data_IF_514383662043
#
_entry.id   IF_514383662043
#
_cell.length_a   1.000
_cell.length_b   1.000
_cell.length_c   1.000
_cell.angle_alpha   90.00
_cell.angle_beta   90.00
_cell.angle_gamma   90.00
#
_symmetry.space_group_name_H-M   'P 1'
#
loop_
_entity.id
_entity.type
_entity.pdbx_description
1 polymer ?
#
# COMPACT_ATOMS: atom_id res chain seq x y z
N UNK A 1 -36.55 18.51 20.22
CA UNK A 1 -35.03 18.60 19.48
C UNK A 1 -36.22 17.32 18.71
N UNK A 2 -36.45 17.60 17.27
CA UNK A 2 -36.75 16.67 16.38
C UNK A 2 -35.51 15.55 15.66
N UNK A 3 -36.48 14.08 16.21
CA UNK A 3 -35.63 13.51 15.80
C UNK A 3 -35.24 13.09 13.91
N UNK A 4 -33.76 13.77 13.74
CA UNK A 4 -33.89 13.27 12.47
C UNK A 4 -33.88 11.85 11.87
N UNK A 5 -34.63 10.93 11.69
CA UNK A 5 -34.66 9.65 10.91
C UNK A 5 -33.60 9.73 9.71
N UNK A 6 -32.43 9.25 9.99
CA UNK A 6 -32.13 8.86 9.05
C UNK A 6 -32.22 7.61 8.07
N UNK A 7 -32.71 7.84 6.76
CA UNK A 7 -33.14 6.85 6.57
C UNK A 7 -31.83 5.73 5.61
N UNK A 8 -31.88 4.69 6.47
CA UNK A 8 -30.58 3.66 6.73
C UNK A 8 -31.12 2.79 4.80
N UNK A 9 -30.55 3.25 4.27
CA UNK A 9 -30.00 2.07 2.79
C UNK A 9 -28.88 1.74 3.08
N UNK A 10 -28.88 0.48 2.56
CA UNK A 10 -27.74 -0.69 2.61
C UNK A 10 -27.11 -0.86 1.65
N UNK A 11 -26.24 -1.48 0.84
CA UNK A 11 -26.14 -1.93 -0.49
C UNK A 11 -25.04 -3.61 0.19
N UNK A 12 -25.80 -4.39 0.15
CA UNK A 12 -25.69 -5.58 0.43
C UNK A 12 -24.40 -6.36 -0.48
N UNK A 13 -23.44 -6.68 -0.77
CA UNK A 13 -22.44 -7.28 -1.43
C UNK A 13 -23.49 -8.91 -2.46
N UNK A 14 -23.55 -9.18 -3.24
CA UNK A 14 -23.69 -10.47 -3.91
C UNK A 14 -22.90 -11.54 -4.06
N UNK A 15 -22.05 -11.08 -3.79
CA UNK A 15 -20.51 -12.23 -3.58
C UNK A 15 -19.68 -12.07 -1.86
N UNK A 16 -19.11 -13.18 -1.64
CA UNK A 16 -18.36 -13.23 -0.91
C UNK A 16 -17.00 -12.23 -0.70
N UNK A 17 -16.69 -11.07 0.51
CA UNK A 17 -15.46 -10.66 0.31
C UNK A 17 -14.56 -10.97 0.13
N UNK A 18 -13.31 -10.33 -0.89
CA UNK A 18 -12.12 -10.69 -1.74
C UNK A 18 -11.06 -10.35 -0.71
N UNK A 19 -11.46 -9.04 -0.43
CA UNK A 19 -10.35 -8.28 0.92
C UNK A 19 -11.30 -7.81 2.17
N UNK A 20 -10.25 -8.72 2.90
CA UNK A 20 -11.06 -8.67 4.25
C UNK A 20 -10.58 -8.33 5.83
N UNK A 21 -9.15 -7.71 5.49
CA UNK A 21 -8.73 -6.79 6.67
C UNK A 21 -7.78 -5.79 6.01
N UNK A 22 -7.85 -4.49 6.50
CA UNK A 22 -7.13 -3.37 6.21
C UNK A 22 -5.32 -3.62 7.05
N UNK A 23 -4.71 -3.69 6.32
CA UNK A 23 -3.19 -4.11 6.99
C UNK A 23 -2.37 -2.53 6.80
N UNK A 24 -2.33 -2.12 5.76
CA UNK A 24 -1.47 -1.42 5.40
C UNK A 24 -2.41 0.31 4.56
N UNK A 25 -1.17 1.41 5.13
CA UNK A 25 -1.64 2.37 4.48
C UNK A 25 -0.27 2.90 4.18
N UNK A 26 0.03 3.14 2.41
CA UNK A 26 1.12 3.59 1.91
C UNK A 26 1.34 4.77 1.92
N UNK A 27 1.69 6.16 2.24
CA UNK A 27 1.95 7.23 2.10
C UNK A 27 3.02 7.67 1.38
N UNK A 28 3.27 8.18 -0.06
CA UNK A 28 3.98 8.76 -0.50
C UNK A 28 4.45 10.06 -0.04
N UNK A 29 5.92 10.42 0.01
CA UNK A 29 6.45 11.93 0.58
C UNK A 29 7.55 11.92 0.23
N UNK A 30 7.72 13.29 -0.30
CA UNK A 30 8.97 13.94 -0.72
C UNK A 30 10.34 13.53 -0.37
N UNK A 31 10.01 14.28 1.26
CA UNK A 31 11.17 13.78 2.33
C UNK A 31 11.09 13.25 3.31
N UNK A 32 11.42 12.21 3.32
CA UNK A 32 10.95 11.08 4.53
C UNK A 32 11.58 11.73 5.83
N UNK A 33 13.22 12.10 5.94
CA UNK A 33 13.29 12.93 7.59
C UNK A 33 12.35 14.26 7.64
N UNK A 34 12.16 14.71 7.20
CA UNK A 34 11.12 16.24 7.25
C UNK A 34 9.92 15.42 7.42
N UNK A 35 9.28 14.84 6.93
CA UNK A 35 8.05 14.00 7.28
C UNK A 35 8.16 13.55 8.50
N UNK A 36 9.12 12.36 9.03
CA UNK A 36 9.11 11.71 10.26
C UNK A 36 9.46 12.76 11.61
N UNK A 37 9.71 13.93 11.16
CA UNK A 37 10.27 14.77 12.15
C UNK A 37 8.69 15.51 12.52
N UNK A 38 7.87 16.20 11.15
CA UNK A 38 6.29 16.09 11.36
C UNK A 38 5.51 14.71 12.51
N UNK A 39 5.66 13.57 11.77
CA UNK A 39 4.28 12.73 12.62
C UNK A 39 4.93 12.92 13.88
N UNK A 40 6.14 12.81 14.61
CA UNK A 40 7.08 12.80 15.26
C UNK A 40 6.63 13.62 16.47
N UNK A 41 6.96 14.84 15.74
CA UNK A 41 7.01 16.14 17.19
C UNK A 41 5.68 16.50 16.89
N UNK A 42 5.08 16.90 15.77
CA UNK A 42 3.82 17.28 15.90
C UNK A 42 2.64 16.47 16.11
N UNK A 43 2.72 15.42 16.01
CA UNK A 43 1.46 14.10 16.21
C UNK A 43 2.01 13.00 16.98
N UNK A 44 2.89 13.24 17.68
CA UNK A 44 3.30 11.50 18.60
C UNK A 44 3.12 10.33 18.41
N UNK A 45 3.53 10.29 16.57
CA UNK A 45 3.19 9.20 15.95
C UNK A 45 4.44 8.39 15.81
N UNK A 46 5.05 7.20 16.29
CA UNK A 46 6.30 6.42 16.56
C UNK A 46 6.09 5.64 17.39
N UNK A 47 7.37 4.55 17.63
CA UNK A 47 8.37 4.99 16.97
C UNK A 47 8.42 4.84 15.35
N UNK A 48 9.27 5.18 14.47
CA UNK A 48 9.49 4.48 12.73
C UNK A 48 10.47 3.71 12.61
N UNK A 49 10.50 2.41 11.99
CA UNK A 49 11.83 1.57 11.52
C UNK A 49 11.97 2.56 10.38
N UNK A 50 12.81 2.54 9.63
CA UNK A 50 13.51 3.13 8.87
C UNK A 50 14.01 2.43 8.17
N UNK A 51 13.74 2.09 6.71
CA UNK A 51 14.70 0.86 5.61
C UNK A 51 15.08 2.01 4.28
N UNK A 52 15.86 1.34 3.84
CA UNK A 52 16.28 1.63 2.28
C UNK A 52 15.89 0.38 1.24
N UNK A 53 14.95 0.72 0.43
CA UNK A 53 14.94 -0.41 -0.62
C UNK A 53 15.32 -0.48 -2.11
N UNK A 54 16.38 -1.32 -2.28
CA UNK A 54 17.69 -1.36 -3.39
C UNK A 54 17.09 -2.40 -4.21
N UNK A 55 17.12 -2.44 -5.46
CA UNK A 55 16.96 -3.74 -6.35
C UNK A 55 17.41 -4.82 -6.31
N UNK A 56 18.25 -4.86 -4.82
CA UNK A 56 18.57 -6.25 -4.26
C UNK A 56 17.81 -7.17 -3.54
N UNK A 57 16.58 -6.54 -3.08
CA UNK A 57 15.83 -6.39 -1.99
C UNK A 57 13.92 -7.28 -1.89
N UNK A 58 13.91 -7.62 -3.72
CA UNK A 58 12.99 -7.73 -4.40
C UNK A 58 13.37 -8.69 -5.50
N UNK A 59 12.66 -10.05 -5.76
CA UNK A 59 12.63 -10.75 -6.83
C UNK A 59 11.64 -10.73 -8.04
N UNK A 60 11.93 -10.39 -9.17
CA UNK A 60 10.67 -10.03 -9.91
C UNK A 60 9.92 -9.06 -10.32
N UNK A 61 10.69 -7.61 -9.64
CA UNK A 61 9.83 -6.33 -9.84
C UNK A 61 9.41 -5.91 -11.08
N UNK A 62 8.27 -5.80 -11.39
CA UNK A 62 7.68 -5.25 -12.34
C UNK A 62 6.81 -3.80 -12.06
N UNK A 63 6.44 -3.11 -13.22
CA UNK A 63 5.87 -1.85 -13.11
C UNK A 63 5.13 -2.03 -14.58
N UNK A 64 3.70 -2.35 -14.63
CA UNK A 64 2.66 -2.46 -15.64
C UNK A 64 3.12 -3.51 -16.07
N UNK A 65 3.42 -4.79 -16.24
CA UNK A 65 4.08 -5.96 -16.74
C UNK A 65 5.81 -6.28 -16.84
N UNK A 66 6.27 -4.70 -16.85
CA UNK A 66 7.59 -4.35 -17.49
C UNK A 66 8.35 -4.72 -16.11
N UNK A 67 10.17 -5.35 -16.41
CA UNK A 67 11.10 -5.62 -15.26
C UNK A 67 11.39 -4.16 -15.22
N UNK A 68 11.79 -3.97 -13.78
CA UNK A 68 12.38 -2.67 -13.54
C UNK A 68 13.05 -3.29 -12.47
N UNK A 69 13.88 -1.79 -11.91
CA UNK A 69 15.26 -2.03 -11.19
C UNK A 69 15.17 -0.40 -10.60
N UNK A 70 14.27 -0.08 -9.22
CA UNK A 70 14.13 0.91 -8.33
C UNK A 70 14.55 1.44 -6.60
N UNK A 71 14.50 2.05 -6.49
CA UNK A 71 14.64 2.28 -4.94
C UNK A 71 14.07 3.12 -4.27
N UNK A 72 13.81 3.49 -3.49
CA UNK A 72 13.09 4.32 -2.40
C UNK A 72 13.30 3.77 -0.77
N UNK A 73 13.01 4.85 -0.06
CA UNK A 73 13.51 4.66 1.47
C UNK A 73 11.89 4.83 2.07
N UNK A 74 12.19 3.93 3.02
CA UNK A 74 11.08 3.39 3.63
C UNK A 74 10.80 4.04 5.39
N UNK A 75 9.80 4.17 5.70
CA UNK A 75 9.56 4.14 7.32
C UNK A 75 8.23 3.27 7.57
N UNK A 76 8.08 2.78 8.69
CA UNK A 76 7.08 2.04 8.92
C UNK A 76 6.89 2.24 10.40
N UNK A 77 5.71 2.24 11.26
CA UNK A 77 4.91 2.02 12.47
C UNK A 77 3.69 1.76 12.29
N UNK A 78 3.21 1.29 13.51
CA UNK A 78 2.31 0.36 13.79
C UNK A 78 0.81 1.82 14.60
N UNK A 79 -0.01 2.26 13.96
CA UNK A 79 -1.36 2.94 14.22
C UNK A 79 -2.66 1.99 14.46
N UNK A 80 -2.24 1.88 16.05
CA UNK A 80 -3.50 0.87 16.35
C UNK A 80 -2.90 -0.65 15.64
N UNK A 81 -4.04 -1.31 15.05
CA UNK A 81 -3.87 -2.78 14.37
C UNK A 81 -3.45 -2.10 12.75
N UNK A 82 -3.25 -1.00 12.21
CA UNK A 82 -3.22 -0.80 10.65
C UNK A 82 -1.38 -0.31 10.90
N UNK A 83 -0.75 -0.47 10.04
CA UNK A 83 0.74 -0.17 9.64
C UNK A 83 0.69 0.76 8.58
N UNK A 84 1.23 2.08 8.94
CA UNK A 84 1.69 2.96 8.16
C UNK A 84 3.20 3.38 7.79
N UNK A 85 2.75 3.36 6.50
CA UNK A 85 4.14 3.42 5.32
C UNK A 85 4.14 4.62 5.16
N UNK A 86 5.55 5.15 5.42
CA UNK A 86 5.97 6.47 4.56
C UNK A 86 7.15 6.11 3.54
N UNK A 87 7.06 6.64 2.38
CA UNK A 87 7.99 6.10 0.79
C UNK A 87 7.93 7.52 0.65
N UNK A 88 9.95 7.55 0.42
CA UNK A 88 10.33 8.64 -0.63
C UNK A 88 11.09 7.71 -1.25
N UNK A 89 10.86 8.35 -3.24
CA UNK A 89 11.18 7.78 -4.31
C UNK A 89 12.79 7.72 -4.24
N UNK A 90 13.40 7.17 -4.64
CA UNK A 90 14.67 7.70 -4.76
C UNK A 90 15.01 8.24 -6.34
N UNK A 91 14.00 7.79 -7.66
CA UNK A 91 14.34 7.53 -8.53
C UNK A 91 13.11 8.77 -8.95
N UNK A 92 12.97 9.14 -10.55
CA UNK A 92 12.34 9.98 -11.18
C UNK A 92 11.17 9.19 -12.30
N UNK A 93 10.58 7.72 -12.42
CA UNK A 93 10.32 6.76 -12.69
C UNK A 93 9.33 5.86 -12.46
N UNK A 94 9.52 5.76 -10.85
CA UNK A 94 8.92 4.89 -10.40
C UNK A 94 7.24 4.93 -9.98
N UNK A 95 6.52 4.68 -10.07
CA UNK A 95 5.10 3.94 -9.22
C UNK A 95 4.91 5.48 -8.24
N UNK A 96 5.78 5.57 -7.72
CA UNK A 96 5.58 6.71 -6.13
C UNK A 96 6.05 7.68 -7.04
N UNK A 97 7.26 7.98 -7.34
CA UNK A 97 7.74 9.09 -8.42
C UNK A 97 6.61 9.87 -9.18
N UNK A 98 6.16 8.94 -9.83
CA UNK A 98 4.69 9.37 -10.99
C UNK A 98 3.44 10.32 -10.11
N UNK A 99 3.34 9.03 -8.87
CA UNK A 99 2.50 9.38 -7.83
C UNK A 99 2.70 11.30 -7.24
N UNK A 100 4.04 10.89 -6.90
CA UNK A 100 4.29 12.18 -6.25
C UNK A 100 4.24 13.51 -7.53
N UNK A 101 4.81 13.50 -8.21
CA UNK A 101 4.33 14.51 -9.45
C UNK A 101 3.18 14.75 -10.16
N UNK A 102 2.38 14.21 -10.38
CA UNK A 102 1.07 14.00 -10.15
C UNK A 102 0.56 14.77 -9.50
N UNK A 103 0.13 14.23 -8.29
CA UNK A 103 -0.66 14.04 -7.00
C UNK A 103 -0.06 14.81 -6.12
N UNK A 104 1.00 15.17 -5.75
CA UNK A 104 1.79 15.03 -4.42
C UNK A 104 1.88 14.59 -3.78
N UNK A 105 2.12 14.58 -2.83
CA UNK A 105 2.41 13.98 -1.19
C UNK A 105 0.91 13.11 -0.99
N UNK A 106 0.61 12.00 -0.83
CA UNK A 106 -0.61 11.48 0.06
C UNK A 106 -0.71 10.34 0.26
N UNK A 107 -1.31 9.91 1.03
CA UNK A 107 -1.94 8.09 0.55
C UNK A 107 -1.84 7.72 -0.96
N UNK A 108 -1.04 6.74 -1.45
CA UNK A 108 -1.25 5.79 -2.56
C UNK A 108 -1.51 4.84 -3.05
N UNK A 109 -1.33 4.02 -1.56
CA UNK A 109 -2.29 2.40 -1.68
C UNK A 109 -2.66 2.56 -0.37
N UNK A 110 -3.37 1.06 -0.22
CA UNK A 110 -4.05 0.60 1.03
C UNK A 110 -3.77 -0.67 0.81
N UNK A 111 -3.15 -1.74 1.79
CA UNK A 111 -2.85 -2.77 1.84
C UNK A 111 -4.05 -3.53 2.52
N UNK A 112 -4.74 -4.28 1.69
CA UNK A 112 -5.75 -5.46 2.26
C UNK A 112 -5.50 -6.92 2.76
N UNK A 113 -5.61 -8.07 3.36
CA UNK A 113 -5.33 -9.14 3.16
C UNK A 113 -6.51 -9.55 2.38
N UNK A 114 -6.02 -11.02 1.42
CA UNK A 114 -6.87 -11.29 0.58
C UNK A 114 -6.66 -12.67 0.85
N UNK A 115 -7.72 -14.01 0.74
CA UNK A 115 -7.70 -15.31 1.19
C UNK A 115 -6.88 -15.62 0.12
N UNK A 116 -6.96 -15.34 -1.35
CA UNK A 116 -6.30 -16.02 -2.21
C UNK A 116 -6.07 -14.91 -3.32
N UNK A 117 -4.49 -14.85 -2.62
CA UNK A 117 -3.81 -13.93 -3.84
C UNK A 117 -3.77 -13.97 -5.54
N UNK A 118 -3.47 -15.70 -5.50
CA UNK A 118 -3.18 -16.32 -7.07
C UNK A 118 -4.57 -15.40 -7.69
N UNK A 119 -5.77 -16.33 -7.55
CA UNK A 119 -6.82 -16.00 -8.00
C UNK A 119 -7.31 -14.55 -8.19
N UNK A 120 -6.94 -13.60 -6.85
CA UNK A 120 -7.01 -12.23 -7.33
C UNK A 120 -6.25 -11.28 -8.28
N UNK A 121 -5.20 -12.28 -8.39
CA UNK A 121 -4.50 -11.47 -9.25
C UNK A 121 -4.70 -12.26 -10.91
N UNK A 122 -5.55 -13.49 -10.94
CA UNK A 122 -5.76 -13.81 -12.22
C UNK A 122 -7.22 -12.99 -12.88
N UNK A 123 -8.61 -13.18 -11.59
CA UNK A 123 -9.07 -11.49 -12.43
C UNK A 123 -8.59 -10.47 -12.83
N UNK A 124 -7.82 -9.92 -11.87
CA UNK A 124 -7.41 -8.86 -12.93
C UNK A 124 -6.67 -8.97 -14.15
N UNK A 125 -6.09 -10.01 -14.81
CA UNK A 125 -5.62 -10.41 -15.67
C UNK A 125 -6.64 -10.57 -16.62
N UNK A 126 -7.84 -11.64 -16.60
CA UNK A 126 -9.15 -11.78 -16.75
C UNK A 126 -9.92 -10.28 -17.80
N UNK A 127 -9.64 -9.20 -17.02
CA UNK A 127 -10.22 -8.25 -16.76
C UNK A 127 -9.41 -7.09 -18.03
N UNK A 128 -7.99 -7.79 -18.20
CA UNK A 128 -7.42 -7.21 -19.37
C UNK A 128 -6.70 -5.66 -18.13
N UNK A 129 -6.41 -6.09 -17.13
CA UNK A 129 -6.00 -5.13 -16.34
C UNK A 129 -4.19 -5.47 -16.11
N UNK A 130 -3.76 -4.89 -16.29
CA UNK A 130 -1.70 -5.14 -15.56
C UNK A 130 -1.63 -4.21 -14.19
N UNK A 131 -0.95 -5.20 -13.66
CA UNK A 131 -0.68 -4.68 -12.21
C UNK A 131 0.00 -2.97 -12.20
N UNK A 132 -0.28 -2.11 -11.42
CA UNK A 132 0.54 -1.16 -10.81
C UNK A 132 2.33 -1.50 -10.53
N UNK A 133 2.23 -2.33 -9.58
CA UNK A 133 3.44 -3.10 -9.48
C UNK A 133 2.87 -4.19 -8.72
N UNK A 134 4.24 -5.41 -9.30
CA UNK A 134 4.39 -6.68 -8.50
C UNK A 134 5.69 -6.88 -8.15
N UNK A 135 5.76 -7.87 -7.45
CA UNK A 135 7.48 -8.29 -7.03
C UNK A 135 7.53 -9.45 -5.63
N UNK A 136 7.95 -9.83 -5.45
CA UNK A 136 8.36 -10.30 -4.02
C UNK A 136 9.36 -10.02 -3.05
N UNK A 137 8.99 -9.61 -2.06
CA UNK A 137 9.98 -9.05 -1.05
C UNK A 137 10.23 -9.97 0.25
N UNK A 138 11.35 -10.55 0.44
CA UNK A 138 11.26 -11.46 1.50
C UNK A 138 10.62 -12.88 1.34
N UNK A 139 10.40 -12.94 0.22
CA UNK A 139 9.80 -14.37 -0.07
C UNK A 139 8.08 -14.45 0.27
N UNK A 140 7.42 -12.57 0.03
CA UNK A 140 6.14 -12.19 -0.07
C UNK A 140 6.36 -11.95 -1.42
N UNK A 141 5.09 -12.52 -1.76
CA UNK A 141 4.64 -11.89 -3.13
C UNK A 141 3.69 -10.80 -2.88
N UNK A 142 3.91 -9.59 -3.77
CA UNK A 142 2.88 -8.23 -3.43
C UNK A 142 2.65 -8.23 -4.86
N UNK A 143 1.28 -7.10 -5.00
CA UNK A 143 0.41 -7.11 -6.16
C UNK A 143 -0.34 -5.58 -6.02
N UNK A 144 0.33 -5.10 -6.66
CA UNK A 144 -0.74 -3.16 -6.60
C UNK A 144 -1.79 -3.61 -7.60
N UNK A 145 -3.28 -3.71 -7.40
CA UNK A 145 -4.31 -3.93 -8.53
C UNK A 145 -4.62 -2.11 -8.87
N UNK A 146 -4.46 -2.06 -10.31
CA UNK A 146 -5.32 -0.99 -10.92
C UNK A 146 -6.70 -0.50 -10.37
N UNK A 147 -6.68 -0.16 -8.98
CA UNK A 147 -8.60 0.26 -8.77
C UNK A 147 -8.78 1.74 -8.32
N UNK A 148 -7.78 2.85 -8.73
CA UNK A 148 -7.38 3.98 -8.91
C UNK A 148 -8.91 4.67 -9.38
N UNK A 149 -8.70 4.26 -10.30
CA UNK A 149 -9.94 4.74 -11.63
C UNK A 149 -11.55 4.16 -10.60
N UNK A 150 -11.52 3.11 -9.97
CA UNK A 150 -12.88 2.38 -9.40
C UNK A 150 -13.15 2.98 -8.10
N UNK A 151 -12.11 2.65 -7.48
CA UNK A 151 -11.77 3.40 -5.92
C UNK A 151 -11.38 4.20 -5.14
N UNK A 152 -10.95 5.19 -6.46
CA UNK A 152 -10.04 6.46 -6.25
C UNK A 152 -9.12 5.83 -5.07
N UNK A 153 -8.04 5.23 -5.16
CA UNK A 153 -7.25 4.68 -4.72
C UNK A 153 -6.30 3.53 -5.11
N UNK A 154 -5.37 3.07 -4.90
CA UNK A 154 -4.58 1.57 -5.96
C UNK A 154 -4.85 0.65 -4.11
N UNK A 155 -5.24 -0.53 -4.30
CA UNK A 155 -5.38 -1.56 -3.73
C UNK A 155 -4.28 -2.39 -3.84
N UNK A 156 -3.60 -2.30 -3.23
CA UNK A 156 -2.01 -3.74 -2.68
C UNK A 156 -2.76 -4.95 -2.21
N UNK A 157 -2.41 -5.97 -2.65
CA UNK A 157 -2.60 -7.55 -1.66
C UNK A 157 -0.94 -8.09 -1.57
N UNK A 158 -1.05 -8.88 -0.75
CA UNK A 158 0.00 -9.64 0.00
C UNK A 158 -0.35 -11.18 0.00
N UNK A 159 0.41 -11.97 -0.17
CA UNK A 159 -0.39 -13.42 -0.29
C UNK A 159 1.07 -14.48 1.51
N UNK A 160 1.27 -13.34 2.00
CA UNK A 160 1.54 -13.17 3.71
C UNK A 160 1.48 -11.58 4.17
N UNK A 161 1.61 -11.55 5.69
CA UNK A 161 1.24 -10.92 6.73
C UNK A 161 3.26 -10.07 6.16
N UNK A 162 3.20 -8.55 5.86
CA UNK A 162 4.62 -7.91 5.85
C UNK A 162 4.67 -8.09 7.38
N UNK A 163 5.70 -8.77 7.79
CA UNK A 163 5.99 -9.08 9.53
C UNK A 163 6.91 -7.97 9.48
N UNK A 164 6.32 -6.84 10.36
CA UNK A 164 7.18 -6.40 11.72
C UNK A 164 7.69 -7.51 12.70
N UNK A 165 8.86 -8.13 12.46
CA UNK A 165 9.41 -9.20 13.34
C UNK A 165 8.70 -8.59 15.04
N UNK A 166 7.97 -9.71 15.31
CA UNK A 166 7.52 -9.61 16.87
C UNK A 166 9.32 -9.39 17.37
N UNK A 167 9.62 -8.63 17.88
CA UNK A 167 10.02 -8.58 19.03
C UNK A 167 9.73 -8.59 20.26
N UNK A 168 8.91 -9.42 20.73
CA UNK A 168 8.61 -9.86 21.97
C UNK A 168 9.71 -10.38 22.87
N UNK A 169 10.12 -9.31 23.41
CA UNK A 169 10.75 -9.38 24.87
C UNK A 169 10.56 -8.52 25.89
#
# INVERSE_FOLDING_TARGET
MENVSMNKSRYIPTRDPIFTETMQIGIVVRNLDASLRRYVDDYGIGPWEIHEFTPRDANNLQEYGQSVERSWRLAFTMVGRVMWELIEPLDEESVYARFLAEKGEGVHHIAVATPNFDDTVAEQAKRGNSLVLSGEFSGIKVAYLPTDRDLGMIIEIANGTPVAEENVN
#
